data_IF_524457275608
#
_entry.id   IF_524457275608
#
_cell.length_a   1.000
_cell.length_b   1.000
_cell.length_c   1.000
_cell.angle_alpha   90.00
_cell.angle_beta   90.00
_cell.angle_gamma   90.00
#
_symmetry.space_group_name_H-M   'P 1'
#
loop_
_entity.id
_entity.type
_entity.pdbx_description
1 polymer ?
#
# COMPACT_ATOMS: atom_id res chain seq x y z
N UNK A 1 -15.64 -13.29 -28.56
CA UNK A 1 -15.00 -12.81 -29.75
C UNK A 1 -14.11 -11.61 -29.49
N UNK A 2 -13.65 -10.61 -28.83
CA UNK A 2 -12.47 -9.31 -28.57
C UNK A 2 -11.33 -10.31 -27.65
N UNK A 3 -11.23 -11.32 -27.62
CA UNK A 3 -10.08 -12.04 -27.17
C UNK A 3 -9.26 -12.42 -27.86
N UNK A 4 -10.05 -12.85 -29.33
CA UNK A 4 -9.26 -13.37 -30.24
C UNK A 4 -8.52 -12.13 -31.31
N UNK A 5 -7.31 -11.53 -30.82
CA UNK A 5 -6.98 -10.53 -31.33
C UNK A 5 -6.22 -10.62 -33.06
N UNK A 6 -5.78 -11.47 -33.00
CA UNK A 6 -5.54 -12.16 -34.73
C UNK A 6 -7.01 -11.80 -35.41
N UNK A 7 -8.15 -12.18 -35.52
CA UNK A 7 -9.19 -12.00 -36.10
C UNK A 7 -10.03 -10.59 -36.14
N UNK A 8 -9.66 -9.42 -35.09
CA UNK A 8 -9.98 -8.61 -35.33
C UNK A 8 -9.19 -7.58 -36.17
N UNK A 9 -7.45 -7.77 -36.14
CA UNK A 9 -6.68 -7.18 -36.36
C UNK A 9 -6.45 -7.27 -37.74
N UNK A 10 -6.98 -8.94 -38.50
CA UNK A 10 -6.54 -8.90 -39.94
C UNK A 10 -6.98 -8.63 -40.99
N UNK A 11 -7.95 -7.79 -40.31
CA UNK A 11 -8.82 -6.30 -41.40
C UNK A 11 -8.11 -4.95 -41.75
N UNK A 12 -7.38 -4.25 -42.43
CA UNK A 12 -7.27 -3.00 -42.28
C UNK A 12 -8.21 -1.69 -42.32
N UNK A 13 -9.13 -1.88 -41.98
CA UNK A 13 -9.84 -1.20 -41.13
C UNK A 13 -9.95 -0.81 -39.89
N UNK A 14 -9.83 0.19 -39.83
CA UNK A 14 -9.89 0.44 -38.02
C UNK A 14 -10.97 0.69 -36.91
N UNK A 15 -11.83 -0.45 -37.27
CA UNK A 15 -13.33 -0.94 -37.06
C UNK A 15 -12.98 -0.86 -35.80
N UNK A 16 -12.12 -0.56 -34.58
CA UNK A 16 -12.27 -0.62 -33.13
C UNK A 16 -12.33 0.91 -32.98
N UNK A 17 -11.64 1.48 -33.56
CA UNK A 17 -12.00 3.00 -32.95
C UNK A 17 -12.68 3.40 -33.31
N UNK A 18 -13.96 2.88 -34.03
CA UNK A 18 -15.48 3.40 -34.80
C UNK A 18 -16.51 2.56 -33.27
N UNK A 19 -16.04 1.17 -33.13
CA UNK A 19 -17.03 0.64 -31.98
C UNK A 19 -16.24 1.15 -30.68
N UNK A 20 -15.40 1.45 -30.52
CA UNK A 20 -15.15 2.34 -28.95
C UNK A 20 -15.59 3.76 -29.07
N UNK A 21 -15.51 4.68 -29.78
CA UNK A 21 -15.91 5.43 -30.22
C UNK A 21 -17.75 5.76 -30.06
N UNK A 22 -18.68 4.24 -30.76
CA UNK A 22 -20.11 4.41 -30.30
C UNK A 22 -20.21 4.08 -29.20
N UNK A 23 -19.47 2.84 -28.52
CA UNK A 23 -19.74 2.24 -27.10
C UNK A 23 -19.39 3.28 -25.87
N UNK A 24 -18.24 4.52 -26.11
CA UNK A 24 -18.09 5.51 -25.46
C UNK A 24 -19.49 6.46 -25.62
N UNK A 25 -19.84 6.74 -26.72
CA UNK A 25 -21.50 7.51 -26.59
C UNK A 25 -22.48 6.65 -26.18
N UNK A 26 -23.05 5.99 -26.44
CA UNK A 26 -23.63 4.72 -25.41
C UNK A 26 -23.62 5.26 -23.89
N UNK A 27 -22.22 5.52 -23.73
CA UNK A 27 -22.30 5.40 -22.16
C UNK A 27 -22.56 7.09 -21.52
N UNK A 28 -21.88 7.88 -22.57
CA UNK A 28 -21.76 9.77 -22.23
C UNK A 28 -22.88 10.24 -22.13
N UNK A 29 -23.38 9.71 -23.35
CA UNK A 29 -24.14 11.26 -24.64
C UNK A 29 -25.36 10.57 -23.88
N UNK A 30 -26.32 11.55 -22.80
CA UNK A 30 -27.24 11.68 -21.98
C UNK A 30 -28.41 11.77 -23.00
N UNK A 31 -28.09 12.50 -24.65
CA UNK A 31 -29.25 12.52 -25.58
C UNK A 31 -30.17 11.06 -26.40
N UNK A 32 -28.59 10.21 -26.27
CA UNK A 32 -29.40 8.90 -26.74
C UNK A 32 -30.65 8.04 -25.75
N UNK A 33 -31.04 8.39 -24.67
CA UNK A 33 -31.75 8.23 -24.11
C UNK A 33 -31.68 6.68 -23.63
N UNK A 34 -30.59 5.87 -23.67
CA UNK A 34 -30.56 4.53 -23.43
C UNK A 34 -30.53 4.07 -21.84
N UNK A 35 -31.17 3.40 -21.46
CA UNK A 35 -31.72 2.25 -22.15
C UNK A 35 -33.32 2.06 -22.74
N UNK A 36 -33.74 3.45 -22.50
CA UNK A 36 -35.55 3.78 -23.21
C UNK A 36 -35.72 3.36 -24.32
N UNK A 37 -34.90 3.46 -25.22
CA UNK A 37 -34.77 3.57 -27.24
C UNK A 37 -34.36 2.54 -27.44
N UNK A 38 -34.18 1.04 -26.59
CA UNK A 38 -33.80 -0.27 -27.15
C UNK A 38 -35.45 -1.30 -27.59
N UNK A 39 -35.78 -1.42 -28.52
CA UNK A 39 -36.38 -2.55 -28.77
C UNK A 39 -35.92 -3.68 -28.68
N UNK A 40 -37.01 -4.71 -27.95
CA UNK A 40 -36.89 -5.75 -27.88
C UNK A 40 -36.44 -6.59 -26.66
N UNK A 41 -36.03 -5.61 -25.44
CA UNK A 41 -35.70 -5.58 -24.28
C UNK A 41 -36.29 -6.49 -23.52
N UNK A 42 -35.75 -7.28 -22.50
CA UNK A 42 -36.55 -8.04 -21.44
C UNK A 42 -37.21 -7.41 -20.51
N UNK A 43 -38.10 -7.79 -19.76
CA UNK A 43 -39.24 -7.07 -19.00
C UNK A 43 -38.52 -6.50 -17.97
N UNK A 44 -38.33 -5.35 -17.56
CA UNK A 44 -37.81 -4.53 -16.46
C UNK A 44 -36.29 -4.28 -16.33
N UNK A 45 -35.97 -3.93 -17.92
CA UNK A 45 -34.27 -3.95 -18.08
C UNK A 45 -34.17 -2.51 -17.44
N UNK A 46 -33.34 -2.45 -16.82
CA UNK A 46 -32.59 -1.05 -15.87
C UNK A 46 -31.51 -0.43 -16.86
N UNK A 47 -31.29 0.94 -16.56
CA UNK A 47 -30.08 1.52 -16.66
C UNK A 47 -28.73 0.74 -16.22
N UNK A 48 -29.07 -0.32 -15.22
CA UNK A 48 -28.12 -0.54 -13.62
C UNK A 48 -28.28 -1.99 -15.09
N UNK A 49 -28.71 -2.95 -15.63
CA UNK A 49 -28.44 -3.87 -16.23
C UNK A 49 -27.73 -3.87 -17.56
N UNK A 50 -28.42 -2.46 -18.43
CA UNK A 50 -27.30 -2.21 -19.32
C UNK A 50 -26.20 -2.02 -18.92
N UNK A 51 -25.76 -1.00 -18.28
CA UNK A 51 -24.72 -0.93 -17.53
C UNK A 51 -23.83 -2.03 -17.20
N UNK A 52 -24.09 -2.95 -16.87
CA UNK A 52 -23.44 -4.50 -16.58
C UNK A 52 -23.14 -5.27 -17.87
N UNK A 53 -23.63 -4.68 -18.89
CA UNK A 53 -23.51 -5.61 -20.84
C UNK A 53 -22.53 -4.92 -21.23
N UNK A 54 -22.53 -3.56 -20.83
CA UNK A 54 -21.64 -2.53 -21.82
C UNK A 54 -20.14 -1.96 -20.99
N UNK A 55 -19.95 -2.26 -19.76
CA UNK A 55 -18.91 -2.00 -19.40
C UNK A 55 -17.63 -3.06 -19.59
N UNK A 56 -18.31 -4.39 -19.55
CA UNK A 56 -17.22 -5.69 -19.48
C UNK A 56 -16.61 -5.39 -21.18
N UNK A 57 -17.43 -4.79 -22.18
CA UNK A 57 -16.55 -4.84 -23.28
C UNK A 57 -15.79 -3.59 -23.68
N UNK A 58 -16.23 -2.46 -22.90
CA UNK A 58 -15.38 -1.51 -22.44
C UNK A 58 -14.10 -1.63 -21.85
N UNK A 59 -14.24 -2.41 -21.12
CA UNK A 59 -12.77 -3.14 -20.26
C UNK A 59 -12.09 -3.75 -21.69
N UNK A 60 -12.29 -4.37 -22.18
CA UNK A 60 -11.80 -5.33 -23.10
C UNK A 60 -11.32 -4.11 -24.22
N UNK A 61 -11.62 -3.32 -24.25
CA UNK A 61 -11.03 -2.39 -25.28
C UNK A 61 -9.86 -1.52 -24.83
N UNK A 62 -9.32 -1.73 -23.57
CA UNK A 62 -8.55 -1.36 -23.11
C UNK A 62 -6.94 -1.88 -23.49
N UNK A 63 -7.29 -3.31 -23.44
CA UNK A 63 -6.51 -4.34 -24.52
C UNK A 63 -5.62 -4.04 -26.04
N UNK A 64 -6.89 -2.94 -26.56
CA UNK A 64 -6.39 -2.27 -27.43
C UNK A 64 -6.14 -1.13 -27.95
N UNK A 65 -5.31 -0.78 -26.77
CA UNK A 65 -5.43 0.68 -26.93
C UNK A 65 -4.52 1.30 -27.72
N UNK A 66 -3.23 1.09 -28.53
CA UNK A 66 -2.48 1.08 -29.44
C UNK A 66 -2.73 1.39 -30.92
N UNK A 67 -4.42 0.93 -30.93
CA UNK A 67 -5.28 1.35 -32.33
C UNK A 67 -6.11 2.06 -31.65
N UNK A 68 -6.35 2.80 -30.18
CA UNK A 68 -7.40 3.95 -30.31
C UNK A 68 -6.70 5.36 -29.79
N UNK A 69 -7.32 5.97 -30.82
CA UNK A 69 -7.07 7.34 -31.05
C UNK A 69 -6.71 7.98 -29.72
N UNK A 70 -6.01 9.19 -29.23
CA UNK A 70 -5.61 9.61 -28.20
C UNK A 70 -6.63 10.09 -26.99
N UNK A 71 -7.22 10.83 -27.90
CA UNK A 71 -9.46 11.53 -27.66
C UNK A 71 -9.82 10.31 -27.08
N UNK A 72 -10.11 9.15 -27.89
CA UNK A 72 -10.69 7.84 -27.49
C UNK A 72 -10.13 7.41 -26.13
N UNK A 73 -8.97 7.04 -25.87
CA UNK A 73 -8.33 6.76 -24.82
C UNK A 73 -8.81 7.52 -23.77
N UNK A 74 -8.59 8.61 -23.84
CA UNK A 74 -9.52 9.91 -22.78
C UNK A 74 -10.97 9.70 -22.07
N UNK A 75 -11.61 9.58 -23.53
CA UNK A 75 -13.25 8.98 -23.14
C UNK A 75 -13.51 7.86 -23.02
N UNK A 76 -12.61 7.07 -23.30
CA UNK A 76 -13.02 5.27 -22.17
C UNK A 76 -12.48 5.63 -20.83
N UNK A 77 -11.30 5.78 -20.47
CA UNK A 77 -11.02 6.21 -18.91
C UNK A 77 -12.50 6.93 -18.70
N UNK A 78 -12.90 7.99 -18.57
CA UNK A 78 -14.14 8.42 -18.68
C UNK A 78 -15.61 7.86 -18.64
N UNK A 79 -15.47 6.91 -19.40
CA UNK A 79 -16.82 6.44 -19.29
C UNK A 79 -16.36 5.11 -18.31
N UNK A 80 -15.38 4.53 -17.82
CA UNK A 80 -15.02 3.74 -17.01
C UNK A 80 -15.38 4.43 -15.38
N UNK A 81 -14.94 5.76 -15.50
CA UNK A 81 -15.54 6.22 -14.12
C UNK A 81 -16.74 6.21 -13.46
N UNK A 82 -17.76 6.32 -14.76
CA UNK A 82 -19.33 7.01 -14.78
C UNK A 82 -19.41 5.30 -13.99
N UNK A 83 -18.91 4.32 -14.70
CA UNK A 83 -19.29 2.80 -14.50
C UNK A 83 -18.86 3.02 -12.50
N UNK A 84 -18.10 3.56 -12.28
CA UNK A 84 -17.77 3.64 -10.72
C UNK A 84 -19.02 3.90 -9.60
N UNK A 85 -20.26 4.43 -10.17
CA UNK A 85 -21.36 4.52 -9.21
C UNK A 85 -22.35 3.57 -9.54
N UNK A 86 -22.23 2.55 -10.60
CA UNK A 86 -23.20 1.31 -10.74
C UNK A 86 -22.55 0.40 -10.40
N UNK A 87 -23.34 -0.96 -10.50
CA UNK A 87 -23.30 -2.64 -9.77
C UNK A 87 -21.86 -2.86 -10.07
N UNK A 88 -21.49 -2.26 -10.77
CA UNK A 88 -20.04 -2.73 -12.17
C UNK A 88 -18.86 -2.26 -11.53
N UNK A 89 -19.12 -1.23 -10.20
CA UNK A 89 -17.42 -0.65 -10.44
C UNK A 89 -16.52 -1.65 -9.74
N UNK A 90 -16.39 -2.86 -9.74
CA UNK A 90 -15.37 -3.69 -9.31
C UNK A 90 -14.78 -3.91 -10.30
N UNK A 91 -15.57 -4.02 -11.26
CA UNK A 91 -14.77 -4.38 -12.92
C UNK A 91 -14.48 -3.18 -13.36
N UNK A 92 -14.93 -1.91 -13.36
CA UNK A 92 -14.38 -0.68 -13.73
C UNK A 92 -13.26 -0.39 -12.98
N UNK A 93 -13.07 -0.64 -11.94
CA UNK A 93 -11.82 -0.02 -11.28
C UNK A 93 -10.90 -1.07 -11.23
N UNK A 94 -10.92 -2.40 -11.72
CA UNK A 94 -9.63 -3.29 -12.09
C UNK A 94 -9.38 -3.15 -13.79
N UNK A 95 -10.11 -2.45 -15.01
CA UNK A 95 -10.04 -2.18 -15.64
C UNK A 95 -9.64 -0.67 -15.83
N UNK A 96 -9.83 0.43 -14.96
CA UNK A 96 -8.69 1.29 -14.60
C UNK A 96 -7.29 1.14 -14.48
N UNK A 97 -7.11 0.19 -13.74
CA UNK A 97 -5.79 -0.41 -13.40
C UNK A 97 -5.05 -0.80 -14.32
N UNK A 98 -5.48 -1.85 -15.52
CA UNK A 98 -5.22 -2.09 -17.19
C UNK A 98 -5.42 -0.82 -17.55
N UNK A 99 -5.70 0.23 -17.31
CA UNK A 99 -5.78 1.49 -18.13
C UNK A 99 -4.46 2.12 -17.85
N UNK A 100 -4.45 2.11 -16.44
CA UNK A 100 -2.89 2.90 -15.65
C UNK A 100 -1.87 2.17 -16.51
N UNK A 101 -1.87 1.34 -16.83
CA UNK A 101 -0.97 0.03 -16.93
C UNK A 101 -0.40 0.03 -18.34
N UNK A 102 -1.55 0.40 -19.58
CA UNK A 102 -1.27 0.72 -21.60
C UNK A 102 -1.38 1.93 -21.35
N UNK A 103 -2.23 2.63 -20.70
CA UNK A 103 -2.32 4.18 -21.17
C UNK A 103 -2.19 5.56 -20.06
N UNK A 104 -0.80 5.38 -20.03
CA UNK A 104 -0.32 6.05 -19.16
C UNK A 104 -0.38 7.56 -19.06
N UNK A 105 -0.16 8.17 -20.41
CA UNK A 105 -0.39 9.66 -20.34
C UNK A 105 -1.56 9.82 -20.28
N UNK A 106 -2.44 9.42 -20.62
CA UNK A 106 -4.04 9.82 -20.54
C UNK A 106 -4.32 9.54 -19.04
N UNK A 107 -3.73 8.50 -18.26
CA UNK A 107 -4.19 8.19 -17.11
C UNK A 107 -3.61 9.67 -16.28
N UNK A 108 -2.58 9.74 -16.35
CA UNK A 108 -1.61 10.91 -15.97
C UNK A 108 -2.49 12.17 -15.72
N UNK A 109 -3.25 12.79 -16.94
CA UNK A 109 -4.45 13.81 -17.18
C UNK A 109 -5.68 13.75 -16.45
N UNK A 110 -6.45 12.59 -16.37
CA UNK A 110 -7.74 12.13 -15.75
C UNK A 110 -7.53 11.79 -14.08
N UNK A 111 -6.28 11.15 -13.54
CA UNK A 111 -5.66 10.96 -11.98
C UNK A 111 -6.37 10.70 -11.38
N UNK A 112 -6.34 12.78 -11.36
CA UNK A 112 -6.50 13.51 -10.19
C UNK A 112 -8.87 13.47 -10.06
N UNK A 113 -9.12 13.01 -11.19
CA UNK A 113 -10.38 12.90 -11.31
C UNK A 113 -10.85 11.82 -10.86
N UNK A 114 -10.40 10.50 -11.56
CA UNK A 114 -10.27 9.01 -11.01
C UNK A 114 -10.57 9.35 -9.49
N UNK A 115 -9.20 9.73 -8.97
CA UNK A 115 -9.29 9.19 -7.66
C UNK A 115 -10.54 10.42 -6.89
N UNK A 116 -11.17 11.33 -7.14
CA UNK A 116 -12.04 12.12 -6.26
C UNK A 116 -13.37 10.96 -6.70
N UNK A 117 -13.38 10.04 -7.93
CA UNK A 117 -14.50 9.33 -8.21
C UNK A 117 -14.50 8.25 -7.22
N UNK A 118 -13.30 7.44 -7.14
CA UNK A 118 -13.03 6.57 -6.07
C UNK A 118 -13.16 6.85 -4.71
N UNK A 119 -12.95 8.25 -4.70
CA UNK A 119 -13.48 8.70 -2.83
C UNK A 119 -14.75 8.61 -2.83
N UNK A 120 -15.56 8.91 -3.42
CA UNK A 120 -16.95 8.58 -3.68
C UNK A 120 -17.52 7.25 -3.08
N UNK A 121 -16.97 6.34 -3.40
CA UNK A 121 -17.42 4.92 -3.24
C UNK A 121 -17.57 4.14 -2.21
N UNK A 122 -18.48 4.22 -1.61
CA UNK A 122 -18.10 3.16 -0.15
C UNK A 122 -17.09 2.31 0.02
N UNK A 123 -16.63 2.34 0.69
CA UNK A 123 -15.84 1.35 1.50
C UNK A 123 -16.56 0.19 1.64
N UNK A 124 -16.39 -1.11 0.73
CA UNK A 124 -17.24 -2.73 1.12
C UNK A 124 -16.11 -3.61 0.82
N UNK A 125 -16.51 -4.88 1.60
CA UNK A 125 -15.53 -5.59 1.35
C UNK A 125 -15.03 -6.51 0.01
N UNK A 126 -16.25 -6.28 -1.16
CA UNK A 126 -16.42 -6.42 -2.72
C UNK A 126 -15.37 -5.45 -3.06
N UNK A 127 -15.49 -4.11 -3.31
CA UNK A 127 -14.75 -3.20 -3.69
C UNK A 127 -13.40 -2.93 -3.16
N UNK A 128 -12.48 -3.88 -1.67
CA UNK A 128 -11.49 -3.11 -1.19
C UNK A 128 -10.35 -3.83 -1.75
N UNK A 129 -10.16 -5.33 -2.23
CA UNK A 129 -8.90 -5.67 -3.07
C UNK A 129 -9.12 -4.73 -4.49
N UNK A 130 -9.89 -4.92 -5.56
CA UNK A 130 -9.92 -3.77 -6.66
C UNK A 130 -9.33 -2.69 -6.45
N UNK A 131 -9.66 -1.81 -5.56
CA UNK A 131 -9.11 -0.11 -4.87
C UNK A 131 -7.35 -0.45 -4.69
N UNK A 132 -7.37 -1.38 -3.65
CA UNK A 132 -6.12 -1.83 -2.79
C UNK A 132 -5.28 -2.00 -4.25
N UNK A 133 -5.58 -2.81 -4.72
CA UNK A 133 -4.73 -3.11 -6.26
C UNK A 133 -4.30 -2.21 -7.02
N UNK A 134 -5.23 -1.45 -7.10
CA UNK A 134 -5.59 -0.20 -7.58
C UNK A 134 -4.14 1.14 -7.99
N UNK A 135 -4.40 1.04 -6.47
CA UNK A 135 -3.37 2.16 -5.70
C UNK A 135 -2.13 1.69 -5.24
N UNK A 136 -2.03 0.28 -5.25
CA UNK A 136 -0.52 -0.21 -4.98
C UNK A 136 -0.30 -0.59 -6.37
N UNK A 137 -0.67 -0.28 -7.64
CA UNK A 137 0.02 -0.86 -8.60
C UNK A 137 0.33 0.74 -9.04
N UNK A 138 -0.63 1.65 -8.95
CA UNK A 138 -0.36 3.36 -8.86
C UNK A 138 1.36 3.67 -8.73
N UNK A 139 1.75 3.18 -7.76
CA UNK A 139 2.69 3.42 -6.79
C UNK A 139 4.59 3.05 -7.56
N UNK A 140 4.13 2.05 -8.52
CA UNK A 140 5.02 1.45 -9.62
C UNK A 140 5.18 2.38 -11.09
N UNK A 141 4.76 3.37 -11.07
CA UNK A 141 4.01 4.38 -11.91
C UNK A 141 4.49 5.60 -11.52
N UNK A 142 5.53 6.10 -11.10
CA UNK A 142 6.36 7.41 -10.98
C UNK A 142 5.58 8.23 -11.57
N UNK A 143 5.84 8.01 -12.75
CA UNK A 143 5.60 9.00 -13.92
C UNK A 143 4.48 9.75 -14.15
N UNK A 144 3.35 8.85 -13.62
CA UNK A 144 2.32 9.43 -13.91
C UNK A 144 1.35 9.84 -12.76
N UNK A 145 1.88 9.76 -11.71
CA UNK A 145 1.11 10.76 -10.42
C UNK A 145 2.62 11.67 -10.28
N UNK A 146 3.68 11.98 -11.42
CA UNK A 146 4.70 12.93 -11.08
C UNK A 146 3.52 14.09 -11.04
N UNK A 147 2.70 14.79 -11.03
CA UNK A 147 1.83 15.77 -11.56
C UNK A 147 0.96 16.06 -9.78
N UNK A 148 1.31 15.37 -9.03
CA UNK A 148 0.65 15.27 -7.90
C UNK A 148 1.11 16.25 -6.91
N UNK A 149 0.09 17.15 -6.23
CA UNK A 149 -0.08 17.93 -5.30
C UNK A 149 -0.43 17.91 -3.92
N UNK A 150 -0.12 18.22 -2.78
CA UNK A 150 -1.03 17.77 -1.50
C UNK A 150 -2.00 17.26 -1.51
N UNK A 151 -3.69 17.58 -1.96
CA UNK A 151 -4.69 17.13 -2.09
C UNK A 151 -4.83 15.71 -2.75
N UNK A 152 -3.82 15.79 -4.08
CA UNK A 152 -4.24 14.30 -4.32
C UNK A 152 -3.58 13.61 -3.52
N UNK A 153 -2.18 13.49 -2.73
CA UNK A 153 -1.96 12.62 -1.69
C UNK A 153 -2.36 11.96 -0.60
N UNK A 154 -3.36 13.57 -0.40
CA UNK A 154 -4.41 13.09 0.54
C UNK A 154 -5.63 12.44 0.24
N UNK A 155 -6.09 12.75 -0.62
CA UNK A 155 -7.33 11.73 -1.34
C UNK A 155 -6.84 10.27 -1.49
N UNK A 156 -5.76 10.06 -1.88
CA UNK A 156 -4.83 8.61 -1.52
C UNK A 156 -5.37 8.09 -0.13
N UNK A 157 -4.70 8.47 0.53
CA UNK A 157 -4.80 8.15 2.20
C UNK A 157 -5.99 8.02 2.76
N UNK A 158 -7.32 9.00 2.34
CA UNK A 158 -8.58 9.47 2.69
C UNK A 158 -9.05 7.98 2.16
N UNK A 159 -8.49 7.49 0.53
CA UNK A 159 -9.34 6.58 0.46
C UNK A 159 -9.14 4.96 0.75
N UNK A 160 -7.62 4.83 1.31
CA UNK A 160 -6.97 3.73 1.80
C UNK A 160 -7.30 4.00 3.30
N UNK A 161 -7.72 4.76 4.09
CA UNK A 161 -7.89 4.46 5.69
C UNK A 161 -8.97 3.35 6.02
N UNK A 162 -10.50 3.83 5.32
CA UNK A 162 -11.46 2.85 5.56
C UNK A 162 -11.32 1.54 5.48
N UNK A 163 -10.11 0.99 4.70
CA UNK A 163 -9.27 -0.15 4.88
C UNK A 163 -8.91 -0.78 5.77
N UNK A 164 -8.57 0.04 6.49
CA UNK A 164 -7.57 -0.59 7.98
C UNK A 164 -8.38 -0.81 9.06
N UNK A 165 -9.39 -1.10 8.76
CA UNK A 165 -10.76 -1.59 9.75
C UNK A 165 -10.74 -3.18 9.90
N UNK A 166 -10.18 -3.58 11.40
CA UNK A 166 -10.39 -5.11 11.00
C UNK A 166 -11.78 -5.60 11.98
N UNK A 167 -12.41 -5.10 11.81
CA UNK A 167 -13.89 -5.29 12.72
C UNK A 167 -14.64 -5.43 10.90
N UNK A 168 -14.00 -4.68 9.81
CA UNK A 168 -14.99 -4.80 8.58
C UNK A 168 -14.12 -5.52 7.74
N UNK A 169 -13.04 -5.90 7.67
CA UNK A 169 -12.08 -6.64 6.60
C UNK A 169 -11.43 -7.54 7.47
N UNK A 170 -11.18 -8.73 6.46
CA UNK A 170 -10.13 -10.04 6.91
C UNK A 170 -8.85 -9.60 7.06
N UNK A 171 -7.97 -10.16 7.87
CA UNK A 171 -6.57 -9.67 8.23
C UNK A 171 -5.68 -9.44 7.26
N UNK A 172 -6.03 -10.05 6.06
CA UNK A 172 -5.13 -9.32 4.67
C UNK A 172 -5.33 -8.60 4.14
N UNK A 173 -6.85 -7.98 4.06
CA UNK A 173 -7.02 -6.98 3.76
C UNK A 173 -6.72 -5.44 4.46
N UNK A 174 -6.62 -6.10 6.15
CA UNK A 174 -5.86 -5.06 6.84
C UNK A 174 -4.73 -4.56 6.50
N UNK A 175 -3.59 -5.63 6.36
CA UNK A 175 -2.09 -5.87 6.63
C UNK A 175 -1.88 -5.27 4.91
N UNK A 176 -2.80 -5.67 3.85
CA UNK A 176 -2.65 -4.98 2.20
C UNK A 176 -2.72 -2.87 2.23
N UNK A 177 -3.72 -2.87 3.34
CA UNK A 177 -4.17 -1.54 3.24
C UNK A 177 -2.94 -0.85 3.83
N UNK A 178 -2.37 -0.96 4.99
CA UNK A 178 -1.60 -1.09 5.87
C UNK A 178 -0.03 -0.63 5.05
N UNK A 179 0.55 -1.64 4.05
CA UNK A 179 1.49 -1.88 3.01
C UNK A 179 0.93 -0.62 2.22
N UNK A 180 -0.25 -0.34 1.86
CA UNK A 180 -0.15 0.27 0.39
C UNK A 180 -0.26 1.66 1.12
N UNK A 181 -0.52 2.22 2.27
CA UNK A 181 -0.78 3.30 2.64
C UNK A 181 1.13 3.93 3.06
N UNK A 182 1.78 2.78 3.34
CA UNK A 182 3.20 2.83 3.88
C UNK A 182 4.30 3.51 2.63
N UNK A 183 3.43 2.64 1.86
CA UNK A 183 4.59 2.58 -0.05
C UNK A 183 4.12 3.96 -0.40
N UNK A 184 2.78 4.76 -0.39
CA UNK A 184 2.29 5.70 -0.77
C UNK A 184 3.29 6.74 0.04
N UNK A 185 2.86 6.74 1.12
CA UNK A 185 3.88 7.75 1.89
C UNK A 185 5.32 7.47 2.04
N UNK A 186 6.01 6.73 1.36
CA UNK A 186 7.21 6.76 1.14
C UNK A 186 7.61 7.47 -0.63
N UNK A 187 6.35 7.38 -0.80
CA UNK A 187 6.84 7.85 -2.65
C UNK A 187 6.26 9.50 -2.52
N UNK A 188 5.38 9.33 -1.57
CA UNK A 188 5.12 11.32 -1.33
C UNK A 188 6.59 12.05 -1.26
N UNK A 189 5.95 13.11 -1.94
CA UNK A 189 7.23 14.30 -1.49
C UNK A 189 7.64 14.94 -0.19
N UNK A 190 8.85 14.82 0.24
CA UNK A 190 9.16 15.06 1.58
C UNK A 190 8.25 16.61 1.90
N UNK A 191 7.66 17.92 0.79
CA UNK A 191 7.08 18.75 1.83
C UNK A 191 6.33 18.78 2.37
N UNK A 192 5.39 17.53 2.26
CA UNK A 192 4.05 17.36 2.57
C UNK A 192 4.04 16.08 3.85
N UNK A 193 5.29 15.33 4.34
CA UNK A 193 4.94 14.10 4.62
C UNK A 193 4.36 14.64 5.97
N UNK A 194 4.79 15.89 6.51
CA UNK A 194 4.97 16.24 7.97
C UNK A 194 3.13 16.89 8.05
N UNK A 195 2.78 17.23 7.22
CA UNK A 195 0.98 17.10 7.34
C UNK A 195 0.09 16.30 6.92
N UNK A 196 0.82 14.94 6.50
CA UNK A 196 -0.11 13.78 6.26
C UNK A 196 0.04 12.81 7.38
N UNK A 197 1.07 13.16 8.51
CA UNK A 197 1.22 12.16 9.72
C UNK A 197 0.24 12.41 10.51
N UNK A 198 -0.22 13.54 10.76
CA UNK A 198 -1.25 13.77 11.77
C UNK A 198 -2.57 13.23 11.44
N UNK A 199 -3.04 12.96 10.18
CA UNK A 199 -4.17 12.72 9.45
C UNK A 199 -4.47 11.01 9.29
N UNK A 200 -3.09 10.52 8.77
CA UNK A 200 -2.73 9.06 9.16
C UNK A 200 -3.03 8.54 10.11
N UNK A 201 -2.42 8.89 11.35
CA UNK A 201 -2.21 8.46 12.71
C UNK A 201 -3.78 8.44 13.18
N UNK A 202 -4.47 9.34 12.84
CA UNK A 202 -5.61 9.54 13.39
C UNK A 202 -6.58 8.36 13.15
N UNK A 203 -6.38 8.85 11.98
CA UNK A 203 -7.14 7.13 11.11
C UNK A 203 -7.04 6.06 11.26
N UNK A 204 -5.37 5.56 10.93
CA UNK A 204 -5.30 4.39 11.68
C UNK A 204 -6.10 3.88 13.38
N UNK A 205 -5.92 4.99 14.50
CA UNK A 205 -6.23 4.71 15.61
C UNK A 205 -8.04 4.70 15.88
N UNK A 206 -8.39 5.93 15.39
CA UNK A 206 -9.51 5.28 14.68
C UNK A 206 -10.29 4.00 14.51
N UNK A 207 -9.94 3.47 13.58
CA UNK A 207 -10.03 2.45 12.62
C UNK A 207 -9.32 1.12 13.99
N UNK A 208 -8.52 1.04 14.84
CA UNK A 208 -8.44 0.06 15.42
C UNK A 208 -9.26 0.15 16.65
N UNK A 209 -9.17 1.35 17.39
CA UNK A 209 -9.78 1.82 18.74
C UNK A 209 -11.60 2.27 18.40
N UNK A 210 -11.65 0.74 18.35
CA UNK A 210 -13.61 0.28 17.85
C UNK A 210 -13.40 -0.93 19.33
N UNK A 211 -13.30 -0.54 20.18
CA UNK A 211 -14.38 -1.32 21.14
C UNK A 211 -15.73 -0.20 21.15
N UNK A 212 -16.51 -1.58 21.21
CA UNK A 212 -18.04 -1.20 21.60
C UNK A 212 -18.03 -1.33 23.53
N UNK A 213 -17.25 -0.30 23.99
CA UNK A 213 -17.81 -0.13 25.44
C UNK A 213 -17.13 1.29 25.80
N UNK A 214 -18.62 2.01 26.04
CA UNK A 214 -17.89 3.40 26.89
C UNK A 214 -17.82 3.29 28.04
N UNK A 215 -17.33 2.22 28.71
CA UNK A 215 -16.75 2.09 29.90
C UNK A 215 -15.50 2.08 30.47
N UNK A 216 -14.44 2.40 29.78
CA UNK A 216 -13.42 2.12 30.14
C UNK A 216 -12.03 3.47 29.91
N UNK A 217 -12.81 5.11 29.54
CA UNK A 217 -11.83 5.60 29.48
C UNK A 217 -11.75 6.16 30.82
N UNK A 218 -11.14 5.70 31.68
CA UNK A 218 -10.27 6.06 32.57
C UNK A 218 -9.14 5.05 33.71
N UNK A 219 -7.96 4.84 32.62
CA UNK A 219 -6.63 4.44 33.43
C UNK A 219 -5.75 4.32 32.01
N UNK A 220 -4.88 5.06 31.81
CA UNK A 220 -3.19 4.42 31.20
C UNK A 220 -2.71 3.65 32.38
N UNK A 221 -3.03 2.47 32.41
CA UNK A 221 -1.97 1.53 32.77
C UNK A 221 -0.90 1.50 32.15
N UNK A 222 0.46 1.64 32.83
CA UNK A 222 1.54 1.40 31.85
C UNK A 222 1.86 0.36 31.75
N UNK A 223 1.29 -0.96 31.75
CA UNK A 223 1.75 -1.85 32.18
C UNK A 223 1.95 -3.12 31.22
N UNK A 224 1.35 -3.02 29.76
CA UNK A 224 0.94 -3.74 28.65
C UNK A 224 2.63 -3.62 27.60
N UNK A 225 3.71 -2.89 27.52
CA UNK A 225 4.72 -2.74 27.39
C UNK A 225 5.95 -3.66 27.06
N UNK A 226 5.76 -4.23 28.11
CA UNK A 226 6.32 -6.11 27.36
C UNK A 226 5.80 -7.53 27.49
N UNK A 227 4.89 -7.53 26.56
CA UNK A 227 4.63 -8.86 26.20
C UNK A 227 4.98 -9.26 25.29
N UNK A 228 5.66 -10.47 25.52
CA UNK A 228 6.70 -11.06 24.17
C UNK A 228 6.02 -11.61 23.49
N UNK A 229 6.54 -11.86 22.52
CA UNK A 229 5.88 -12.32 20.75
C UNK A 229 6.25 -13.59 20.75
N UNK A 230 6.29 -14.74 21.76
CA UNK A 230 7.00 -16.17 21.85
C UNK A 230 5.54 -16.68 21.61
N UNK A 231 4.19 -16.41 21.40
CA UNK A 231 3.37 -17.51 21.35
C UNK A 231 2.97 -17.16 20.52
N UNK A 232 3.76 -16.95 19.57
CA UNK A 232 3.40 -17.10 17.49
C UNK A 232 3.33 -18.59 17.43
N UNK A 233 2.67 -19.46 16.74
CA UNK A 233 3.43 -20.34 16.08
C UNK A 233 3.53 -19.53 14.48
N UNK A 234 4.98 -20.49 14.30
CA UNK A 234 4.95 -20.01 12.58
C UNK A 234 4.22 -20.34 11.81
N UNK A 235 3.77 -19.54 10.66
CA UNK A 235 2.97 -20.39 9.96
C UNK A 235 3.80 -20.72 8.86
N UNK A 236 4.36 -21.97 8.96
CA UNK A 236 5.07 -23.11 7.91
C UNK A 236 5.20 -24.54 8.73
N UNK A 237 4.00 -25.52 8.28
CA UNK A 237 4.08 -26.71 8.00
C UNK A 237 3.10 -27.45 7.86
N UNK A 238 2.57 -27.83 6.40
CA UNK A 238 1.72 -29.13 6.15
C UNK A 238 2.37 -30.49 6.74
N UNK A 239 2.16 -31.04 7.97
CA UNK A 239 2.32 -32.26 8.38
C UNK A 239 2.90 -32.25 10.18
N UNK A 240 1.75 -32.55 10.68
CA UNK A 240 1.80 -33.00 12.31
C UNK A 240 0.71 -33.88 12.92
N UNK A 241 0.42 -35.23 12.50
CA UNK A 241 -0.24 -35.94 13.10
C UNK A 241 0.21 -35.73 14.62
N UNK A 242 -0.84 -35.63 15.24
CA UNK A 242 -0.56 -36.14 16.84
C UNK A 242 -0.38 -35.20 17.72
N UNK A 243 -1.38 -34.63 18.98
CA UNK A 243 -1.51 -34.55 20.17
C UNK A 243 -2.63 -35.23 20.97
N UNK A 244 -3.16 -36.04 21.24
CA UNK A 244 -4.02 -36.82 21.31
C UNK A 244 -4.51 -35.85 23.34
N UNK A 245 -5.55 -35.55 23.62
CA UNK A 245 -5.76 -35.25 25.09
C UNK A 245 -6.39 -33.77 25.55
N UNK A 246 -7.59 -34.08 25.61
CA UNK A 246 -8.78 -33.63 26.69
C UNK A 246 -10.24 -33.65 26.40
N UNK A 247 -11.11 -34.79 26.59
CA UNK A 247 -12.55 -34.78 26.30
C UNK A 247 -12.94 -33.96 27.56
N UNK A 248 -13.78 -32.78 27.37
CA UNK A 248 -14.53 -32.51 28.05
C UNK A 248 -16.58 -32.40 27.25
N UNK A 249 -17.05 -32.80 27.99
CA UNK A 249 -18.46 -33.00 26.97
C UNK A 249 -19.42 -31.90 27.53
N UNK A 250 -20.55 -31.75 27.36
CA UNK A 250 -21.27 -30.21 27.03
C UNK A 250 -21.89 -29.66 27.93
N UNK A 251 -22.38 -28.37 28.67
CA UNK A 251 -23.21 -27.99 28.76
C UNK A 251 -24.02 -27.01 28.24
N UNK A 252 -25.41 -27.72 27.60
CA UNK A 252 -26.41 -27.19 27.24
C UNK A 252 -26.79 -25.50 27.16
N UNK A 253 -26.56 -24.90 26.91
CA UNK A 253 -28.19 -23.75 27.19
C UNK A 253 -28.24 -22.82 26.04
N UNK A 254 -29.25 -23.72 25.82
CA UNK A 254 -30.08 -22.75 24.71
C UNK A 254 -30.38 -21.37 24.56
N UNK A 255 -29.48 -20.30 24.04
CA UNK A 255 -30.19 -19.30 23.23
C UNK A 255 -29.86 -18.81 21.54
N UNK A 256 -31.14 -19.57 20.94
CA UNK A 256 -31.07 -19.33 19.64
C UNK A 256 -31.59 -17.52 19.94
N UNK A 257 -31.06 -16.69 19.35
CA UNK A 257 -31.77 -15.66 18.77
C UNK A 257 -30.42 -15.13 17.88
N UNK A 258 -31.31 -14.84 16.81
CA UNK A 258 -30.08 -15.06 15.04
C UNK A 258 -29.58 -12.89 15.54
N UNK A 259 -28.11 -13.22 15.23
CA UNK A 259 -27.59 -11.88 14.92
C UNK A 259 -25.85 -12.44 15.47
N UNK A 260 -25.03 -11.87 13.86
CA UNK A 260 -23.88 -11.83 13.73
C UNK A 260 -23.41 -13.23 13.78
N UNK A 261 -22.93 -14.47 13.11
CA UNK A 261 -21.96 -15.49 12.34
C UNK A 261 -20.50 -14.85 12.29
N UNK A 262 -19.91 -13.64 12.93
CA UNK A 262 -18.68 -12.88 12.95
C UNK A 262 -17.93 -13.70 13.83
N UNK A 263 -16.60 -14.80 13.12
CA UNK A 263 -15.73 -15.22 14.19
C UNK A 263 -15.23 -13.51 15.30
N UNK A 264 -15.66 -13.98 16.71
CA UNK A 264 -14.72 -12.92 17.32
C UNK A 264 -13.79 -12.66 17.08
N UNK A 265 -13.19 -11.81 16.65
CA UNK A 265 -11.65 -11.26 16.67
C UNK A 265 -11.03 -11.94 18.44
N UNK A 266 -10.22 -13.06 17.92
CA UNK A 266 -9.41 -13.45 18.68
C UNK A 266 -8.40 -12.49 19.38
N UNK A 267 -8.05 -12.40 20.62
CA UNK A 267 -7.35 -11.25 21.53
C UNK A 267 -5.79 -11.24 20.15
N UNK A 268 -5.27 -12.55 20.03
CA UNK A 268 -4.14 -12.35 19.36
C UNK A 268 -4.15 -11.80 18.42
N UNK A 269 -5.36 -11.77 18.10
CA UNK A 269 -5.64 -11.49 16.37
C UNK A 269 -5.60 -9.37 16.23
N UNK A 270 -6.06 -9.58 17.42
CA UNK A 270 -6.44 -7.74 17.91
C UNK A 270 -4.99 -7.05 18.32
N UNK A 271 -4.14 -8.18 19.04
CA UNK A 271 -3.20 -7.61 19.30
C UNK A 271 -1.49 -7.19 17.86
N UNK A 272 -1.88 -8.16 16.77
CA UNK A 272 -1.57 -8.63 15.57
C UNK A 272 -1.83 -6.69 15.10
N UNK A 273 -3.42 -6.97 15.00
CA UNK A 273 -3.73 -4.89 14.27
C UNK A 273 -3.43 -3.87 15.01
N UNK A 274 -2.78 -3.96 16.73
CA UNK A 274 -2.47 -2.78 17.33
C UNK A 274 -0.98 -3.01 16.58
N UNK A 275 0.08 -3.90 16.87
CA UNK A 275 0.87 -3.61 16.47
C UNK A 275 1.14 -2.89 14.86
N UNK A 276 0.22 -3.67 13.67
CA UNK A 276 0.46 -3.52 12.74
C UNK A 276 0.34 -2.12 12.64
N UNK A 277 -0.40 -1.08 13.48
CA UNK A 277 -0.88 0.21 13.20
C UNK A 277 0.67 0.74 14.31
N UNK A 278 1.39 0.60 15.12
CA UNK A 278 2.27 0.61 15.49
C UNK A 278 3.56 0.84 14.71
N UNK A 279 3.83 -0.30 13.99
CA UNK A 279 4.61 -0.44 12.90
C UNK A 279 4.91 0.36 11.90
N UNK A 280 3.26 1.14 11.31
CA UNK A 280 3.20 1.58 10.55
C UNK A 280 3.68 3.55 10.73
N UNK A 281 3.19 3.55 11.95
CA UNK A 281 3.69 4.51 12.89
C UNK A 281 4.93 5.16 13.01
N UNK A 282 5.76 4.28 13.68
CA UNK A 282 7.54 3.72 13.45
C UNK A 282 7.85 4.08 12.27
N UNK A 283 7.35 3.23 11.12
CA UNK A 283 8.04 3.77 9.21
C UNK A 283 7.56 5.10 9.51
N UNK A 284 6.24 6.01 9.42
CA UNK A 284 6.26 7.03 9.48
C UNK A 284 7.25 8.02 10.13
N UNK A 285 7.00 7.63 11.24
CA UNK A 285 8.01 9.00 12.56
C UNK A 285 9.45 8.73 11.26
N UNK A 286 10.19 7.61 11.47
CA UNK A 286 11.37 7.17 10.14
C UNK A 286 11.30 8.18 9.17
N UNK A 287 10.33 8.11 8.14
CA UNK A 287 10.84 8.46 7.18
C UNK A 287 9.84 9.93 6.72
N UNK A 288 9.33 10.46 7.60
CA UNK A 288 8.77 12.06 7.63
C UNK A 288 9.67 13.47 7.03
N UNK A 289 10.69 13.24 7.77
CA UNK A 289 11.65 14.10 7.07
C UNK A 289 12.74 13.58 6.05
N UNK A 290 13.13 12.76 5.81
CA UNK A 290 14.00 12.36 5.15
C UNK A 290 13.72 10.75 4.59
N UNK A 291 14.07 10.45 2.94
CA UNK A 291 14.79 8.98 2.94
C UNK A 291 15.49 8.42 2.44
N UNK A 292 16.47 7.32 3.61
CA UNK A 292 17.71 7.10 3.97
C UNK A 292 17.51 5.21 4.28
N UNK A 293 18.69 4.58 3.80
CA UNK A 293 18.76 3.27 3.89
C UNK A 293 18.18 2.89 5.37
N UNK A 294 17.02 1.71 5.10
CA UNK A 294 17.13 1.25 6.40
C UNK A 294 17.86 0.57 7.55
N UNK A 295 18.70 0.08 6.87
CA UNK A 295 20.47 -0.25 7.67
C UNK A 295 21.23 0.81 7.66
N UNK A 296 21.89 1.03 8.78
CA UNK A 296 22.96 1.94 9.10
C UNK A 296 24.18 1.40 8.17
N UNK A 297 24.94 1.71 7.45
CA UNK A 297 26.48 1.49 6.67
C UNK A 297 27.60 2.41 7.49
N UNK A 298 28.01 1.76 8.39
CA UNK A 298 29.45 2.62 9.23
C UNK A 298 30.84 2.83 7.68
N UNK A 299 31.22 3.86 7.66
CA UNK A 299 32.49 4.26 7.06
C UNK A 299 33.22 2.92 7.86
N UNK A 300 34.63 2.59 7.01
CA UNK A 300 35.54 2.04 7.31
C UNK A 300 36.38 2.70 8.69
N UNK A 301 36.81 4.11 8.26
CA UNK A 301 37.72 4.89 9.75
C UNK A 301 36.69 4.82 10.40
N UNK A 302 35.31 4.86 10.36
CA UNK A 302 34.37 4.44 11.69
C UNK A 302 34.35 3.21 12.50
N UNK A 303 34.59 2.41 11.37
CA UNK A 303 35.06 0.84 11.61
C UNK A 303 36.12 0.78 12.67
N UNK A 304 37.06 1.31 12.07
CA UNK A 304 38.28 1.31 12.67
C UNK A 304 38.30 2.01 13.73
N UNK A 305 37.76 3.38 14.18
CA UNK A 305 37.89 3.85 15.12
C UNK A 305 36.93 3.14 16.57
N UNK A 306 35.61 2.76 16.28
CA UNK A 306 35.22 1.71 17.02
C UNK A 306 35.47 0.50 17.39
N UNK A 307 36.81 -0.02 17.12
CA UNK A 307 37.38 -1.37 16.99
C UNK A 307 37.60 -1.11 18.68
N UNK A 308 37.75 -2.51 18.96
CA UNK A 308 37.36 -2.60 20.18
C UNK A 308 36.85 -1.75 21.21
N UNK A 309 35.60 -0.86 21.16
CA UNK A 309 35.46 -0.15 21.83
C UNK A 309 34.26 -0.52 22.31
N UNK A 310 34.39 -0.10 23.67
CA UNK A 310 33.28 -0.65 24.57
C UNK A 310 31.61 -0.21 24.13
N UNK A 311 30.64 -1.39 24.09
CA UNK A 311 29.20 -1.04 23.71
C UNK A 311 27.99 -1.88 24.97
N UNK A 312 27.37 -0.51 24.47
CA UNK A 312 26.46 -1.00 25.72
C UNK A 312 25.24 -1.11 24.87
N UNK A 313 24.01 -1.65 25.49
CA UNK A 313 22.68 -1.64 24.93
C UNK A 313 21.83 -1.80 25.93
N UNK A 314 20.65 -0.53 25.52
CA UNK A 314 19.26 -0.30 26.70
C UNK A 314 18.18 -0.57 26.07
N UNK A 315 17.03 -1.43 26.36
CA UNK A 315 16.09 -1.37 25.74
C UNK A 315 15.18 0.35 26.62
N UNK A 316 14.64 1.33 25.53
CA UNK A 316 14.03 2.02 26.04
C UNK A 316 12.42 1.96 25.22
N UNK A 317 11.59 1.74 26.30
CA UNK A 317 9.87 1.41 25.74
C UNK A 317 10.28 -0.11 24.28
N UNK A 318 9.80 0.57 23.14
CA UNK A 318 9.94 -0.62 21.94
C UNK A 318 11.24 -1.23 21.58
N UNK A 319 12.34 0.18 21.97
CA UNK A 319 13.63 0.75 20.94
C UNK A 319 14.56 0.29 21.79
N UNK A 320 15.16 -0.02 21.08
CA UNK A 320 16.98 -0.81 21.57
C UNK A 320 17.81 0.56 21.21
N UNK A 321 18.51 1.43 22.18
CA UNK A 321 19.60 1.87 22.10
C UNK A 321 20.74 1.04 22.45
N UNK A 322 21.79 1.47 20.91
CA UNK A 322 23.18 0.70 21.54
C UNK A 322 24.18 2.09 21.04
N UNK A 323 24.84 2.32 22.13
CA UNK A 323 25.84 2.94 22.03
C UNK A 323 27.53 2.46 22.61
N UNK A 324 28.52 2.81 21.46
CA UNK A 324 29.61 2.19 21.17
C UNK A 324 30.33 3.48 21.71
N UNK A 325 31.61 3.34 22.43
CA UNK A 325 32.34 4.32 22.67
C UNK A 325 33.48 4.07 22.16
N UNK A 326 34.39 5.00 21.59
CA UNK A 326 36.20 4.37 20.88
C UNK A 326 36.98 3.68 21.77
N UNK A 327 37.33 2.96 21.60
CA UNK A 327 38.11 1.69 21.80
C UNK A 327 40.31 2.55 22.00
N UNK A 328 40.24 3.46 21.63
CA UNK A 328 41.48 4.63 21.84
C UNK A 328 41.21 4.73 23.11
N UNK A 329 42.86 4.92 23.65
CA UNK A 329 43.00 5.63 25.35
C UNK A 329 43.03 6.99 25.50
N UNK A 330 42.79 7.52 26.35
CA UNK A 330 42.18 8.88 25.98
C UNK A 330 44.05 9.35 26.78
N UNK A 331 44.64 8.85 26.40
CA UNK A 331 46.08 9.22 26.50
C UNK A 331 47.06 9.64 25.28
N UNK A 332 47.04 10.31 24.91
CA UNK A 332 48.00 10.48 23.55
C UNK A 332 49.27 10.32 23.80
N UNK A 333 49.54 9.37 23.81
CA UNK A 333 51.13 8.23 23.86
C UNK A 333 52.19 8.87 23.33
N UNK A 334 51.79 8.72 21.59
CA UNK A 334 52.97 9.49 20.52
C UNK A 334 52.17 10.01 19.44
N UNK A 335 53.02 11.48 19.32
CA UNK A 335 52.89 12.61 18.42
C UNK A 335 51.47 13.29 18.78
N UNK A 336 50.35 12.80 19.58
CA UNK A 336 48.92 13.60 19.65
C UNK A 336 48.11 12.06 19.51
N UNK A 337 48.58 11.40 18.98
CA UNK A 337 47.33 10.06 18.59
C UNK A 337 47.53 8.98 19.83
N UNK A 338 46.28 8.34 19.77
CA UNK A 338 46.53 6.44 20.36
C UNK A 338 47.38 5.35 19.59
N UNK A 339 47.39 4.70 20.29
CA UNK A 339 48.41 3.75 19.45
C UNK A 339 47.65 3.22 18.32
N UNK A 340 46.63 2.88 17.87
CA UNK A 340 45.80 2.31 17.21
C UNK A 340 45.88 3.32 15.79
N UNK A 341 45.57 4.50 16.41
CA UNK A 341 45.54 6.04 15.39
C UNK A 341 47.32 6.15 14.50
N UNK A 342 48.29 6.06 15.73
CA UNK A 342 49.73 6.26 15.03
C UNK A 342 50.16 5.29 14.46
N UNK A 343 49.88 3.88 14.69
CA UNK A 343 50.36 2.82 13.63
C UNK A 343 49.76 2.81 12.59
N UNK A 344 48.63 3.24 12.38
CA UNK A 344 47.85 3.47 10.73
C UNK A 344 48.40 4.58 10.13
N UNK A 345 48.75 5.76 10.97
CA UNK A 345 49.31 7.10 10.11
C UNK A 345 50.68 6.93 9.87
N UNK A 346 51.32 5.64 10.73
CA UNK A 346 52.84 5.62 9.82
C UNK A 346 52.70 4.64 9.07
N UNK A 347 51.95 3.66 8.91
CA UNK A 347 52.03 2.84 7.70
C UNK A 347 51.62 3.86 6.37
N UNK A 348 50.80 4.83 6.74
CA UNK A 348 50.53 5.57 5.56
C UNK A 348 51.55 6.61 4.63
N UNK A 349 52.36 6.85 5.91
CA UNK A 349 53.86 7.87 5.80
C UNK A 349 54.85 7.19 5.05
N UNK A 350 54.98 5.67 5.35
CA UNK A 350 56.10 5.02 4.43
C UNK A 350 55.86 5.18 2.71
N UNK A 351 57.00 4.68 2.17
CA UNK A 351 56.93 5.47 0.66
C UNK A 351 56.36 4.29 -0.45
N UNK A 352 55.96 3.01 0.18
CA UNK A 352 55.38 2.05 -0.74
C UNK A 352 53.96 2.52 -0.98
N UNK A 353 53.18 2.73 -0.02
CA UNK A 353 51.67 3.23 -0.07
C UNK A 353 51.56 4.62 -1.11
N UNK A 354 52.37 5.09 -1.61
CA UNK A 354 52.10 6.46 -2.34
C UNK A 354 52.10 5.93 -3.49
N UNK A 355 53.09 5.01 -4.03
CA UNK A 355 52.86 4.25 -5.25
C UNK A 355 51.77 3.47 -5.36
N UNK A 356 51.21 3.24 -4.58
CA UNK A 356 49.32 2.37 -5.05
C UNK A 356 48.62 3.00 -5.34
N UNK A 357 48.04 4.44 -4.81
CA UNK A 357 47.22 5.47 -5.51
C UNK A 357 47.16 5.82 -6.51
N UNK A 358 47.88 6.11 -7.03
CA UNK A 358 48.73 6.62 -8.21
C UNK A 358 48.25 5.98 -9.73
N UNK A 359 47.19 4.64 -9.76
CA UNK A 359 46.81 4.02 -10.89
C UNK A 359 45.17 3.72 -10.69
N UNK A 360 44.37 5.29 -10.37
CA UNK A 360 42.52 5.10 -11.24
C UNK A 360 42.51 6.47 -11.82
N UNK A 361 42.64 6.76 -12.60
CA UNK A 361 42.82 7.92 -13.86
C UNK A 361 43.28 8.02 -15.39
N UNK A 362 41.92 7.29 -15.81
CA UNK A 362 42.04 7.89 -17.12
C UNK A 362 40.39 7.03 -17.74
#
# INVERSE_FOLDING_TARGET
VMQNRALILSRHSNDIDFLAAALCSMVSDKSLRLPETLYSVPPKFTLSDFRTHVFPVLASLASYHAHLEPNLQQRLIKCLEVGLTAKCASQCVTSLTTCTLEMRDAMNKLLSEVLLNLSKISATVHIAIPILEFLSTLTRLPKVFASFIGDQYMSVFAILLPYTNPFKYNHYTVSLAHHVIAVWFLKCRLPYRRDFVKFITNGLKANVLVPFDESHLMKSDFSLINEDSSSRKRSSSLTEQGSRGRRERPILQNRMLAGDLKPAINEGLMNFHVELTETCIDLMARYTFSTYTARPKRSPAADFLLKEGQSMTWLLGTRLITITTSGCSSKAMRNGLCDNCWVVCKAASTPEFLSRSGTVGS
#
